data_IF_817073241537
#
_entry.id   IF_817073241537
#
_cell.length_a   1.000
_cell.length_b   1.000
_cell.length_c   1.000
_cell.angle_alpha   90.00
_cell.angle_beta   90.00
_cell.angle_gamma   90.00
#
_symmetry.space_group_name_H-M   'P 1'
#
loop_
_entity.id
_entity.type
_entity.pdbx_description
1 polymer ?
#
# COMPACT_ATOMS: atom_id res chain seq x y z
N UNK A 1 16.73 5.87 -2.00
CA UNK A 1 15.35 5.13 -2.58
C UNK A 1 14.51 4.26 -1.18
N UNK A 2 13.15 4.52 -0.86
CA UNK A 2 12.60 3.87 0.00
C UNK A 2 12.89 2.59 0.02
N UNK A 3 12.96 2.36 1.35
CA UNK A 3 13.07 0.81 2.09
C UNK A 3 11.88 0.23 1.93
N UNK A 4 11.76 -1.15 2.06
CA UNK A 4 10.77 -2.24 2.07
C UNK A 4 9.87 -2.00 2.92
N UNK A 5 10.49 -1.50 4.35
CA UNK A 5 9.33 -1.11 5.68
C UNK A 5 8.68 0.11 5.18
N UNK A 6 8.88 1.32 4.36
CA UNK A 6 8.27 2.51 3.72
C UNK A 6 7.56 2.32 2.68
N UNK A 7 7.95 1.58 2.12
CA UNK A 7 6.89 0.81 0.79
C UNK A 7 5.87 0.26 0.81
N UNK A 8 5.71 -0.40 2.08
CA UNK A 8 4.82 -1.32 2.70
C UNK A 8 3.87 -0.60 3.74
N UNK A 9 4.18 0.63 4.17
CA UNK A 9 3.34 1.36 4.62
C UNK A 9 2.82 2.18 3.96
N UNK A 10 3.28 2.86 2.68
CA UNK A 10 3.21 3.63 1.61
C UNK A 10 1.49 2.93 0.91
N UNK A 11 2.05 1.51 0.50
CA UNK A 11 0.51 0.49 -0.13
C UNK A 11 -0.09 0.46 0.83
N UNK A 12 -0.14 0.25 2.23
CA UNK A 12 -1.02 0.33 3.38
C UNK A 12 -1.88 1.77 3.89
N UNK A 13 -1.33 2.80 3.69
CA UNK A 13 -2.21 4.07 3.35
C UNK A 13 -3.20 4.15 2.16
N UNK A 14 -2.18 4.07 1.31
CA UNK A 14 -2.88 3.91 -0.10
C UNK A 14 -4.47 3.05 -0.15
N UNK A 15 -4.07 1.70 0.11
CA UNK A 15 -4.93 1.28 0.21
C UNK A 15 -6.06 1.55 1.39
N UNK A 16 -6.06 1.80 2.48
CA UNK A 16 -6.86 2.36 3.47
C UNK A 16 -7.85 3.73 2.56
N UNK A 17 -7.04 4.46 2.17
CA UNK A 17 -7.59 5.84 1.52
C UNK A 17 -8.61 5.48 0.43
N UNK A 18 -8.34 4.33 -0.34
CA UNK A 18 -9.08 3.74 -1.60
C UNK A 18 -10.58 3.05 -1.38
N UNK A 19 -10.22 2.27 0.15
CA UNK A 19 -11.28 2.16 0.87
C UNK A 19 -12.05 2.98 1.44
N UNK A 20 -11.51 4.06 2.51
CA UNK A 20 -12.38 5.29 2.72
C UNK A 20 -13.11 6.06 1.48
N UNK A 21 -12.50 5.76 0.43
CA UNK A 21 -13.10 6.84 -0.91
C UNK A 21 -14.50 6.42 -1.37
N UNK A 22 -13.75 5.05 -1.32
CA UNK A 22 -15.47 3.80 -1.98
C UNK A 22 -16.39 4.33 -0.92
N UNK A 23 -15.80 4.15 0.59
CA UNK A 23 -16.91 4.17 1.23
C UNK A 23 -18.11 5.66 0.89
N UNK A 24 -17.19 7.04 0.61
CA UNK A 24 -17.54 8.29 0.29
C UNK A 24 -18.59 8.41 -0.79
N UNK A 25 -18.13 7.67 -1.96
CA UNK A 25 -18.68 6.86 -3.80
C UNK A 25 -20.11 6.35 -2.93
N UNK A 26 -19.63 5.07 -2.30
CA UNK A 26 -20.95 4.49 -1.69
C UNK A 26 -22.23 5.52 -1.50
N UNK A 27 -21.43 6.31 -0.29
CA UNK A 27 -22.60 7.30 0.45
C UNK A 27 -23.37 8.00 -0.92
N UNK A 28 -22.49 8.61 -1.74
CA UNK A 28 -23.02 9.57 -2.56
C UNK A 28 -24.42 8.99 -3.46
N UNK A 29 -23.90 7.85 -4.15
CA UNK A 29 -24.70 7.18 -5.00
C UNK A 29 -26.14 6.68 -3.91
N UNK A 30 -26.40 6.03 -2.74
CA UNK A 30 -27.22 6.16 -2.17
C UNK A 30 -28.06 6.94 -2.11
N UNK A 31 -27.57 8.58 -1.92
CA UNK A 31 -28.39 9.67 -2.15
C UNK A 31 -28.54 9.91 -3.50
N UNK A 32 -28.16 9.65 -4.65
CA UNK A 32 -28.49 10.07 -5.92
C UNK A 32 -29.88 10.12 -6.36
N UNK A 33 -31.19 10.36 -5.42
CA UNK A 33 -32.32 10.30 -5.68
C UNK A 33 -32.62 11.48 -4.43
N UNK A 34 -31.77 11.98 -3.57
CA UNK A 34 -32.01 12.94 -2.66
C UNK A 34 -32.01 14.42 -2.76
N UNK A 35 -32.94 15.31 -2.94
CA UNK A 35 -32.96 16.50 -3.54
C UNK A 35 -32.10 17.70 -2.72
N UNK A 36 -31.30 18.28 -3.19
CA UNK A 36 -30.69 18.99 -2.58
C UNK A 36 -29.01 18.33 -1.77
N UNK A 37 -28.95 17.14 -2.26
CA UNK A 37 -27.59 16.63 -1.51
C UNK A 37 -25.99 17.24 -2.06
N UNK A 38 -25.43 16.89 -1.88
CA UNK A 38 -24.15 17.51 -2.33
C UNK A 38 -23.11 16.06 -2.37
N UNK A 39 -22.38 15.77 -3.45
CA UNK A 39 -21.40 14.98 -3.90
C UNK A 39 -20.13 15.54 -2.67
N UNK A 40 -19.56 14.00 -2.36
CA UNK A 40 -18.06 14.80 -1.06
C UNK A 40 -17.52 13.46 -2.01
N UNK A 41 -15.92 13.85 -1.91
CA UNK A 41 -14.87 12.90 -2.53
C UNK A 41 -13.66 13.16 -1.64
N UNK A 42 -12.81 12.77 -1.48
CA UNK A 42 -11.52 12.58 -0.97
C UNK A 42 -10.94 12.79 -2.02
N UNK A 43 -9.73 13.65 -0.97
CA UNK A 43 -8.50 14.51 -2.21
C UNK A 43 -7.48 13.16 -2.71
N UNK A 44 -6.60 13.11 -4.19
CA UNK A 44 -5.86 12.09 -4.37
C UNK A 44 -5.35 11.80 -3.08
N UNK A 45 -4.58 10.66 -2.79
CA UNK A 45 -3.73 10.10 -2.21
C UNK A 45 -2.17 10.58 -2.61
N UNK A 46 -2.09 10.83 -3.92
CA UNK A 46 -0.77 11.71 -3.57
C UNK A 46 -0.14 12.95 -2.83
N UNK A 47 -1.69 13.49 -3.00
CA UNK A 47 -2.09 15.12 -2.53
C UNK A 47 -1.85 14.87 -0.90
N UNK A 48 -2.15 13.93 -0.58
CA UNK A 48 -2.63 13.63 1.00
C UNK A 48 -1.11 13.83 1.45
N UNK A 49 -0.44 12.64 0.69
CA UNK A 49 1.06 12.16 0.60
C UNK A 49 1.90 13.37 1.08
N UNK A 50 2.20 14.45 -0.63
CA UNK A 50 2.52 15.43 -0.47
C UNK A 50 2.44 16.16 1.29
N UNK A 51 1.29 16.61 1.23
CA UNK A 51 0.62 17.59 2.13
C UNK A 51 1.54 17.12 3.36
N UNK A 52 1.35 16.24 3.53
CA UNK A 52 1.88 14.98 4.86
C UNK A 52 3.56 15.19 4.81
N UNK A 53 4.00 14.53 4.01
CA UNK A 53 5.39 14.41 3.64
C UNK A 53 6.41 15.89 3.58
N UNK A 54 5.47 17.47 3.77
CA UNK A 54 6.11 18.41 4.43
C UNK A 54 7.20 17.84 5.55
N UNK A 55 8.04 17.32 5.56
CA UNK A 55 9.09 16.60 6.42
C UNK A 55 8.52 16.15 7.76
N UNK A 56 9.24 14.32 7.60
CA UNK A 56 9.03 13.60 8.83
C UNK A 56 9.92 14.48 9.58
N UNK A 57 9.01 15.14 11.36
CA UNK A 57 9.79 15.43 12.00
C UNK A 57 10.82 14.17 12.66
N UNK A 58 12.23 14.73 12.25
CA UNK A 58 13.48 13.86 12.56
C UNK A 58 13.41 13.02 14.45
N UNK A 59 13.49 12.08 14.24
CA UNK A 59 13.03 11.53 15.86
C UNK A 59 14.08 11.78 16.41
N UNK A 60 14.20 12.64 17.67
CA UNK A 60 15.36 13.51 18.05
C UNK A 60 16.22 12.32 19.24
N UNK A 61 15.47 10.94 19.46
CA UNK A 61 15.80 9.68 19.99
C UNK A 61 15.61 8.49 19.07
N UNK A 62 16.61 7.36 19.31
CA UNK A 62 16.57 6.25 18.88
C UNK A 62 15.42 5.46 19.88
N UNK A 63 14.47 4.83 19.66
CA UNK A 63 13.16 4.39 20.32
C UNK A 63 11.95 5.32 20.44
N UNK A 64 11.71 6.79 19.86
CA UNK A 64 10.82 7.38 19.90
C UNK A 64 10.04 6.87 18.53
N UNK A 65 8.79 6.28 18.20
CA UNK A 65 7.80 6.06 17.72
C UNK A 65 7.53 7.18 17.14
N UNK A 66 8.06 8.03 16.41
CA UNK A 66 7.22 8.85 15.42
C UNK A 66 5.59 8.42 15.57
N UNK A 67 4.52 9.26 16.05
CA UNK A 67 2.90 9.15 16.08
C UNK A 67 2.93 8.71 14.66
N UNK A 68 1.87 7.30 13.96
CA UNK A 68 1.85 7.36 12.97
C UNK A 68 1.22 8.91 11.87
N UNK A 69 2.08 9.38 11.79
CA UNK A 69 1.49 10.80 10.70
C UNK A 69 0.07 11.44 10.66
N UNK A 70 -0.79 11.42 11.40
CA UNK A 70 -1.96 11.33 11.56
C UNK A 70 -2.36 12.14 10.40
N UNK A 71 -2.90 10.99 9.52
CA UNK A 71 -3.92 11.18 8.41
C UNK A 71 -5.07 11.69 8.83
N UNK A 72 -4.87 12.79 9.41
CA UNK A 72 -5.48 13.78 10.67
C UNK A 72 -6.99 13.98 9.83
N UNK A 73 -8.06 12.95 9.60
CA UNK A 73 -9.15 13.29 8.79
C UNK A 73 -8.53 13.42 7.13
N UNK A 74 -8.71 12.45 6.62
CA UNK A 74 -8.91 12.18 5.55
C UNK A 74 -10.63 12.95 5.18
N UNK A 75 -10.78 13.80 5.41
CA UNK A 75 -11.95 14.90 5.02
C UNK A 75 -12.51 14.99 3.45
N UNK A 76 -13.62 14.17 3.48
CA UNK A 76 -14.41 13.88 2.19
C UNK A 76 -14.82 15.42 2.16
N UNK A 77 -14.64 16.49 1.28
CA UNK A 77 -15.06 17.76 0.31
C UNK A 77 -15.86 17.54 -0.49
N UNK A 78 -16.50 18.23 -0.57
CA UNK A 78 -17.95 18.78 -1.57
C UNK A 78 -16.88 18.93 -2.77
N UNK A 79 -17.25 18.13 -3.72
CA UNK A 79 -17.00 17.90 -5.69
C UNK A 79 -17.21 19.37 -5.72
N UNK A 80 -16.24 20.22 -6.27
CA UNK A 80 -16.53 21.19 -7.53
C UNK A 80 -16.68 21.23 -8.53
N UNK A 81 -17.53 21.48 -9.66
CA UNK A 81 -17.46 21.72 -10.79
C UNK A 81 -18.37 20.76 -11.43
N UNK A 82 -19.25 19.72 -10.35
CA UNK A 82 -20.39 18.84 -10.73
C UNK A 82 -21.81 19.55 -11.03
N UNK A 83 -22.42 19.05 -12.28
CA UNK A 83 -23.56 19.60 -12.74
C UNK A 83 -24.60 19.27 -11.62
N UNK A 84 -25.33 20.16 -11.46
CA UNK A 84 -26.34 20.13 -10.45
C UNK A 84 -27.64 19.83 -10.97
N UNK A 85 -28.51 19.05 -10.31
CA UNK A 85 -29.77 18.88 -11.14
C UNK A 85 -30.76 20.07 -10.71
N UNK A 86 -31.39 20.15 -11.21
CA UNK A 86 -32.73 21.69 -10.95
C UNK A 86 -33.29 21.24 -9.21
N UNK A 87 -32.89 20.46 -8.33
CA UNK A 87 -33.80 19.67 -7.52
C UNK A 87 -32.73 20.18 -6.38
N UNK A 88 -31.49 20.90 -7.32
CA UNK A 88 -29.95 20.94 -6.53
C UNK A 88 -29.47 19.67 -5.85
N UNK A 89 -29.21 18.61 -6.24
CA UNK A 89 -28.59 17.46 -6.30
C UNK A 89 -27.37 17.51 -7.25
N UNK A 90 -26.30 17.17 -6.46
CA UNK A 90 -24.93 17.32 -7.25
C UNK A 90 -24.33 15.88 -7.51
N UNK A 91 -25.29 15.16 -7.07
CA UNK A 91 -24.70 13.33 -7.28
C UNK A 91 -25.37 12.83 -8.68
N UNK A 92 -24.18 12.39 -9.41
CA UNK A 92 -24.20 11.62 -10.92
C UNK A 92 -23.95 10.68 -10.76
N UNK A 93 -24.89 9.50 -11.08
CA UNK A 93 -24.49 8.05 -10.75
C UNK A 93 -23.45 7.80 -11.99
N UNK A 94 -23.50 8.20 -13.16
CA UNK A 94 -22.15 7.96 -14.05
C UNK A 94 -20.87 8.35 -13.70
N UNK A 95 -20.74 9.72 -12.78
CA UNK A 95 -19.38 10.50 -12.64
C UNK A 95 -19.12 9.45 -10.85
N UNK A 96 -19.85 8.83 -10.43
CA UNK A 96 -19.51 8.09 -9.00
C UNK A 96 -19.75 6.56 -9.84
N UNK A 97 -19.91 5.89 -10.77
CA UNK A 97 -19.90 4.95 -10.92
C UNK A 97 -17.90 5.00 -11.22
N UNK A 98 -17.54 5.77 -12.33
CA UNK A 98 -16.23 5.81 -12.71
C UNK A 98 -15.44 5.95 -11.71
N UNK A 99 -15.89 7.07 -10.76
CA UNK A 99 -15.07 7.19 -9.13
C UNK A 99 -14.88 5.71 -8.38
N UNK A 100 -15.85 5.38 -8.52
CA UNK A 100 -15.95 3.51 -7.59
C UNK A 100 -15.19 2.86 -8.37
N UNK A 101 -15.14 2.77 -9.58
CA UNK A 101 -14.25 1.80 -10.81
C UNK A 101 -12.47 2.45 -10.15
N UNK A 102 -12.44 3.85 -10.25
CA UNK A 102 -11.13 4.39 -10.24
C UNK A 102 -10.56 4.19 -8.71
N UNK A 103 -11.05 4.15 -7.38
CA UNK A 103 -10.92 3.16 -6.12
C UNK A 103 -10.55 2.03 -5.85
N UNK A 104 -11.23 1.45 -6.44
CA UNK A 104 -11.27 -0.11 -6.59
C UNK A 104 -9.90 -0.51 -7.73
N UNK A 105 -9.59 0.52 -9.09
CA UNK A 105 -8.30 -0.67 -9.54
C UNK A 105 -7.23 0.99 -8.20
N UNK A 106 -6.90 1.46 -7.80
CA UNK A 106 -5.77 2.00 -6.55
C UNK A 106 -6.15 1.31 -5.64
N UNK A 107 -6.93 0.21 -4.85
CA UNK A 107 -6.97 -0.72 -4.15
C UNK A 107 -6.53 -1.96 -4.56
N UNK A 108 -6.74 -1.89 -5.40
CA UNK A 108 -6.09 -3.59 -6.06
C UNK A 108 -5.17 -3.36 -6.36
N UNK A 109 -4.44 -2.12 -6.67
CA UNK A 109 -2.74 -2.29 -7.07
C UNK A 109 -2.08 -2.25 -5.74
N UNK A 110 -2.41 -1.28 -4.91
CA UNK A 110 -2.06 -0.98 -3.57
C UNK A 110 -1.70 -2.35 -2.70
N UNK A 111 -2.75 -3.71 -2.72
CA UNK A 111 -2.63 -4.49 -2.69
C UNK A 111 -2.17 -5.50 -3.03
N UNK A 112 -1.69 -5.68 -4.61
CA UNK A 112 -0.74 -6.16 -5.42
C UNK A 112 0.47 -5.36 -5.02
N UNK A 113 1.25 -4.24 -4.82
CA UNK A 113 2.57 -4.31 -4.17
C UNK A 113 2.73 -5.21 -2.75
N UNK A 114 1.67 -5.15 -2.15
CA UNK A 114 1.94 -5.77 -0.27
C UNK A 114 2.04 -7.26 -0.74
N UNK A 115 1.60 -7.47 -1.81
CA UNK A 115 1.84 -9.33 -1.88
C UNK A 115 3.26 -9.74 -2.50
N UNK A 116 3.61 -8.77 -3.30
CA UNK A 116 4.82 -8.71 -4.20
C UNK A 116 6.07 -8.62 -3.15
N UNK A 117 5.68 -7.65 -2.54
CA UNK A 117 6.62 -7.21 -1.64
C UNK A 117 6.49 -8.53 -0.25
N UNK A 118 5.18 -8.55 0.03
CA UNK A 118 5.85 -10.35 1.06
C UNK A 118 6.69 -11.18 0.38
N UNK A 119 6.53 -11.35 -0.64
CA UNK A 119 6.99 -12.63 -2.00
C UNK A 119 8.73 -12.61 -1.62
N UNK A 120 9.24 -10.70 -1.29
CA UNK A 120 10.62 -10.55 -1.59
C UNK A 120 10.78 -10.88 -0.35
N UNK A 121 10.40 -10.98 0.84
CA UNK A 121 10.69 -10.70 2.02
C UNK A 121 10.68 -12.13 2.52
N UNK A 122 9.64 -12.95 1.71
CA UNK A 122 9.81 -14.46 1.85
C UNK A 122 11.59 -15.17 1.59
N UNK A 123 11.36 -14.41 0.35
CA UNK A 123 12.54 -14.94 -0.88
C UNK A 123 13.84 -14.96 -0.04
N UNK A 124 14.04 -13.68 0.89
CA UNK A 124 15.28 -12.97 1.63
C UNK A 124 15.46 -14.18 2.45
N UNK A 125 13.90 -14.62 3.77
CA UNK A 125 14.17 -15.20 4.73
C UNK A 125 14.42 -16.40 4.43
N UNK A 126 14.21 -16.97 3.42
CA UNK A 126 14.74 -18.45 2.62
C UNK A 126 16.13 -18.36 2.00
N UNK A 127 17.06 -17.75 2.16
CA UNK A 127 17.83 -17.38 1.63
C UNK A 127 19.49 -16.51 2.39
N UNK A 128 18.60 -16.05 3.82
CA UNK A 128 19.41 -16.00 4.77
C UNK A 128 20.70 -17.00 5.38
N UNK A 129 20.60 -17.63 5.13
CA UNK A 129 21.94 -18.51 5.37
C UNK A 129 22.74 -19.08 3.81
N UNK A 130 22.42 -18.89 2.77
CA UNK A 130 22.51 -18.92 1.55
C UNK A 130 23.94 -18.12 1.13
N UNK A 131 25.18 -18.60 0.97
CA UNK A 131 26.63 -17.98 1.10
C UNK A 131 26.57 -17.01 -0.23
N UNK A 132 27.04 -15.90 0.00
CA UNK A 132 26.85 -14.83 -1.38
C UNK A 132 25.40 -14.17 -1.75
N UNK A 133 24.53 -14.42 -0.44
CA UNK A 133 22.95 -13.37 -0.78
C UNK A 133 23.26 -12.54 -0.47
N UNK A 134 22.66 -11.88 -1.48
CA UNK A 134 22.18 -10.75 -1.11
C UNK A 134 20.62 -9.90 -1.20
N UNK A 135 20.51 -9.44 -0.30
CA UNK A 135 19.12 -8.92 0.36
C UNK A 135 18.02 -7.95 -0.78
N UNK A 136 17.48 -8.68 -1.58
CA UNK A 136 16.22 -7.93 -2.61
C UNK A 136 15.82 -6.51 -2.68
N UNK A 137 15.79 -5.54 -3.03
CA UNK A 137 14.99 -4.84 -3.04
C UNK A 137 13.78 -4.27 -4.38
N UNK A 138 12.65 -4.32 -4.38
CA UNK A 138 11.96 -3.81 -5.77
C UNK A 138 11.10 -2.69 -5.39
N UNK A 139 11.28 -2.03 -6.80
CA UNK A 139 10.31 -0.84 -7.03
C UNK A 139 8.80 -1.85 -7.45
N UNK A 140 7.80 -1.01 -7.32
CA UNK A 140 6.29 -1.74 -7.91
C UNK A 140 6.41 -0.10 -9.06
N UNK A 141 5.20 -0.99 -9.43
CA UNK A 141 4.85 0.47 -11.26
C UNK A 141 3.59 0.04 -11.48
N UNK A 142 1.75 0.41 -11.37
CA UNK A 142 1.37 0.01 -12.02
C UNK A 142 0.86 -0.48 -13.45
N UNK A 143 0.75 -1.69 -13.43
CA UNK A 143 0.46 -2.42 -14.85
C UNK A 143 0.20 -1.64 -15.35
N UNK A 144 0.49 -1.36 -16.87
CA UNK A 144 -0.21 -0.54 -18.00
C UNK A 144 -2.06 -1.10 -18.57
N UNK A 145 -2.34 -2.14 -18.34
CA UNK A 145 -3.28 -3.02 -18.31
C UNK A 145 -3.98 -3.58 -16.98
N UNK A 146 -4.76 -3.12 -16.66
CA UNK A 146 -6.24 -3.76 -15.49
C UNK A 146 -5.72 -3.77 -14.25
N UNK A 147 -4.82 -2.40 -13.91
CA UNK A 147 -5.07 -1.91 -12.45
C UNK A 147 -4.12 -2.86 -10.90
N UNK A 148 -3.37 -4.11 -11.79
CA UNK A 148 -2.53 -5.32 -11.29
C UNK A 148 -1.16 -3.87 -10.94
N UNK A 149 -0.11 -4.98 -10.38
CA UNK A 149 0.79 -4.39 -10.09
C UNK A 149 2.36 -4.96 -10.75
N UNK A 150 2.94 -4.47 -11.75
CA UNK A 150 4.18 -4.88 -12.31
C UNK A 150 4.95 -4.80 -11.56
N UNK A 151 6.27 -5.33 -11.51
CA UNK A 151 7.04 -5.46 -10.48
C UNK A 151 8.28 -4.78 -11.23
N UNK A 152 8.94 -3.53 -11.10
CA UNK A 152 9.50 -2.86 -11.64
C UNK A 152 11.16 -3.40 -11.17
N UNK A 153 12.14 -2.32 -11.79
CA UNK A 153 13.83 -3.15 -11.65
C UNK A 153 13.35 -3.61 -10.00
N UNK A 154 14.32 -4.85 -9.99
CA UNK A 154 14.73 -5.33 -8.96
C UNK A 154 16.21 -4.81 -8.46
N UNK A 155 16.71 -4.43 -7.21
CA UNK A 155 17.66 -3.93 -6.54
C UNK A 155 18.35 -5.34 -5.86
N UNK A 156 19.55 -5.22 -5.70
CA UNK A 156 19.97 -6.33 -4.41
C UNK A 156 20.85 -4.89 -3.58
N UNK A 157 20.94 -5.06 -2.40
CA UNK A 157 21.42 -4.95 -1.28
C UNK A 157 23.00 -4.65 -1.72
N UNK A 158 23.12 -3.30 -1.27
CA UNK A 158 24.77 -2.85 -1.92
C UNK A 158 25.97 -3.15 -0.74
N UNK A 159 25.13 -3.17 0.91
CA UNK A 159 25.55 -2.97 2.03
C UNK A 159 26.88 -4.68 2.03
N UNK A 160 28.40 -4.50 2.17
CA UNK A 160 29.17 -5.49 2.33
C UNK A 160 28.23 -6.82 2.99
N UNK A 161 28.71 -8.05 2.33
CA UNK A 161 28.75 -8.95 3.20
C UNK A 161 29.42 -9.41 3.57
N UNK A 162 28.71 -10.45 5.27
CA UNK A 162 29.69 -10.56 6.51
C UNK A 162 30.71 -11.57 5.85
N UNK A 163 31.68 -11.58 6.54
CA UNK A 163 32.74 -12.45 6.50
C UNK A 163 32.48 -13.66 7.63
N UNK A 164 32.24 -14.48 7.50
CA UNK A 164 31.99 -15.75 8.30
C UNK A 164 33.15 -16.61 8.42
N UNK A 165 33.54 -17.22 9.45
CA UNK A 165 35.31 -17.87 9.49
C UNK A 165 34.42 -19.46 9.77
N UNK A 166 34.80 -20.51 8.66
CA UNK A 166 34.10 -21.72 9.13
C UNK A 166 35.21 -22.60 8.15
N UNK A 167 36.63 -22.64 8.84
CA UNK A 167 37.36 -23.48 8.03
C UNK A 167 36.97 -25.04 7.56
N UNK A 168 35.76 -25.92 8.38
CA UNK A 168 35.36 -26.62 7.24
C UNK A 168 34.37 -26.59 6.16
N UNK A 169 34.24 -24.89 5.87
CA UNK A 169 32.82 -24.83 4.80
C UNK A 169 33.19 -25.45 2.98
N UNK A 170 32.64 -25.87 2.72
CA UNK A 170 32.96 -25.49 0.98
C UNK A 170 33.63 -24.42 0.51
N UNK A 171 32.87 -23.59 0.39
CA UNK A 171 33.01 -22.59 -0.24
C UNK A 171 34.70 -21.72 0.72
N UNK A 172 34.48 -21.90 1.99
CA UNK A 172 35.74 -21.41 2.57
C UNK A 172 37.17 -21.02 1.75
N UNK A 173 37.76 -19.94 1.60
CA UNK A 173 38.98 -19.93 1.26
C UNK A 173 40.49 -20.19 1.72
N UNK A 174 41.44 -19.83 1.52
CA UNK A 174 42.27 -20.52 2.49
C UNK A 174 42.79 -19.88 4.09
N UNK A 175 42.35 -18.63 4.16
CA UNK A 175 42.12 -18.42 5.25
C UNK A 175 41.03 -18.79 6.45
N UNK A 176 40.31 -20.14 5.48
CA UNK A 176 39.26 -20.68 6.62
C UNK A 176 37.71 -19.40 6.45
N UNK A 177 37.62 -18.72 5.62
CA UNK A 177 36.45 -17.36 5.66
C UNK A 177 35.83 -17.52 4.44
N UNK A 178 34.37 -17.07 4.33
CA UNK A 178 33.49 -17.04 3.37
C UNK A 178 32.83 -15.80 3.42
N UNK A 179 32.14 -15.55 2.07
CA UNK A 179 31.01 -14.64 2.10
C UNK A 179 29.73 -15.16 2.73
N UNK A 180 28.99 -14.10 3.73
CA UNK A 180 27.50 -15.40 4.32
C UNK A 180 26.69 -14.37 3.13
N UNK A 181 25.19 -13.95 4.06
CA UNK A 181 24.10 -13.13 3.26
C UNK A 181 24.12 -11.84 4.03
N UNK A 182 23.84 -11.09 3.81
CA UNK A 182 23.71 -9.73 3.90
C UNK A 182 21.96 -9.55 4.57
N UNK A 183 21.49 -10.63 4.84
CA UNK A 183 20.01 -10.60 5.48
C UNK A 183 20.24 -10.86 6.89
N UNK A 184 19.14 -9.77 7.48
CA UNK A 184 19.39 -10.01 9.38
C UNK A 184 17.74 -10.61 9.07
N UNK A 185 18.16 -11.60 9.85
CA UNK A 185 16.92 -12.97 9.92
C UNK A 185 16.38 -12.23 10.98
N UNK A 186 16.21 -11.57 12.14
CA UNK A 186 15.44 -10.98 12.73
C UNK A 186 14.60 -10.30 12.65
N UNK A 187 15.21 -9.03 11.74
CA UNK A 187 14.51 -7.64 10.85
C UNK A 187 13.61 -8.59 10.02
N UNK A 188 13.91 -9.71 9.27
CA UNK A 188 12.96 -9.77 8.10
C UNK A 188 11.73 -10.53 8.43
N UNK A 189 12.41 -11.40 9.28
CA UNK A 189 10.86 -11.80 10.10
C UNK A 189 10.03 -11.42 10.73
N UNK A 190 10.50 -10.12 11.74
CA UNK A 190 9.79 -9.10 12.28
C UNK A 190 8.83 -8.40 11.64
N UNK A 191 9.41 -7.56 10.04
CA UNK A 191 8.98 -7.03 9.21
C UNK A 191 7.91 -8.10 8.30
N UNK A 192 8.07 -9.09 8.00
CA UNK A 192 7.28 -10.06 7.40
C UNK A 192 6.05 -10.20 8.32
N UNK A 193 6.26 -10.63 9.91
CA UNK A 193 5.38 -10.98 10.57
C UNK A 193 4.25 -9.43 10.87
N UNK A 194 4.62 -8.24 10.41
CA UNK A 194 3.91 -6.97 10.27
C UNK A 194 3.66 -6.92 9.23
N UNK A 195 4.12 -7.29 8.25
CA UNK A 195 3.26 -7.22 7.01
C UNK A 195 2.41 -8.17 6.69
N UNK A 196 2.47 -9.49 7.27
CA UNK A 196 1.38 -9.90 6.82
C UNK A 196 0.05 -9.62 7.97
N UNK A 197 0.18 -9.06 9.34
CA UNK A 197 -1.03 -8.42 9.96
C UNK A 197 -1.68 -7.78 9.41
N UNK A 198 -0.87 -6.50 8.49
CA UNK A 198 -1.32 -5.66 7.85
C UNK A 198 -1.70 -6.08 6.75
N UNK A 199 -1.73 -7.27 6.43
CA UNK A 199 -2.16 -7.38 5.14
C UNK A 199 -3.57 -8.37 5.14
N UNK A 200 -3.77 -8.78 5.92
CA UNK A 200 -4.95 -9.55 6.54
C UNK A 200 -6.06 -8.53 7.02
N UNK A 201 -5.38 -7.56 7.42
CA UNK A 201 -6.65 -6.19 8.35
C UNK A 201 -6.86 -5.14 6.94
N UNK A 202 -5.99 -5.11 5.96
CA UNK A 202 -6.60 -4.65 4.39
C UNK A 202 -7.24 -5.27 4.06
N UNK A 203 -7.02 -6.92 4.07
CA UNK A 203 -7.97 -7.40 3.27
C UNK A 203 -9.62 -7.99 3.66
N UNK A 204 -9.96 -7.75 4.92
CA UNK A 204 -10.64 -7.60 5.77
C UNK A 204 -11.32 -6.37 5.28
N UNK A 205 -10.87 -5.49 5.22
CA UNK A 205 -11.88 -3.85 4.84
C UNK A 205 -11.97 -3.97 3.19
N UNK A 206 -11.08 -4.90 2.21
CA UNK A 206 -11.30 -4.62 1.30
C UNK A 206 -12.97 -5.53 0.81
N UNK A 207 -13.45 -6.68 1.59
CA UNK A 207 -13.89 -7.36 1.77
C UNK A 207 -15.38 -6.88 1.51
N UNK A 208 -15.48 -6.25 3.03
CA UNK A 208 -16.58 -4.87 3.43
C UNK A 208 -16.61 -4.04 1.92
N UNK A 209 -15.46 -3.47 1.38
CA UNK A 209 -15.80 -2.71 0.57
C UNK A 209 -16.30 -3.40 -0.47
N UNK A 210 -16.06 -4.48 -0.72
CA UNK A 210 -16.81 -5.04 -2.34
C UNK A 210 -18.42 -5.24 -1.78
N UNK A 211 -18.29 -5.84 -0.45
CA UNK A 211 -19.56 -6.09 -0.49
C UNK A 211 -20.73 -4.82 -0.12
N UNK A 212 -20.48 -4.17 -0.04
CA UNK A 212 -20.45 -2.65 -0.27
C UNK A 212 -21.33 -2.03 -1.74
N UNK A 213 -19.84 -2.34 -2.43
CA UNK A 213 -20.32 -2.24 -3.96
C UNK A 213 -20.71 -2.85 -4.29
N UNK A 214 -21.11 -3.98 -4.08
CA UNK A 214 -22.38 -5.53 -4.69
C UNK A 214 -23.40 -4.82 -4.01
N UNK A 215 -23.96 -4.35 -2.90
CA UNK A 215 -25.21 -4.34 -2.37
C UNK A 215 -25.54 -2.58 -3.16
N UNK A 216 -24.81 -1.81 -3.57
CA UNK A 216 -25.12 -0.71 -4.16
C UNK A 216 -25.30 -1.22 -5.89
N UNK A 217 -24.67 -1.70 -6.18
CA UNK A 217 -25.39 -2.44 -7.60
C UNK A 217 -26.53 -3.17 -7.86
N UNK A 218 -26.91 -3.86 -6.52
CA UNK A 218 -28.30 -4.71 -6.56
C UNK A 218 -29.63 -3.13 -6.59
N UNK A 219 -28.92 -2.32 -5.62
CA UNK A 219 -29.68 -1.02 -5.12
C UNK A 219 -30.26 -0.56 -6.64
N UNK A 220 -29.07 0.21 -7.40
CA UNK A 220 -29.52 0.47 -8.85
C UNK A 220 -29.91 -0.11 -9.73
N UNK A 221 -29.92 -1.81 -9.79
CA UNK A 221 -30.95 -2.59 -10.51
C UNK A 221 -32.27 -2.99 -10.76
N UNK A 222 -33.46 -2.22 -9.34
CA UNK A 222 -34.22 -2.46 -9.22
C UNK A 222 -34.70 -1.08 -9.89
#
# INVERSE_FOLDING_TARGET
MPDMPDILRLAQASAEHAARRQAVIARNIAHADTPGFRAQDIPPFADIVAVTGSAPMRATRPGHIAPPAAVGALRALPVSGTEVAPDGNSVSLEVEMVRAADARRQYDFSLGIYSKSLDILRASIANADTPGYRRKLAAFEEAARGGGVAQGRVFLDDRALPRVHDPAHPLAGADGTYAGSNVDLVVEIADARQAQRSYEANLRMFDQARQMGRALMEILRR
#
